data_IF_502999963853
#
_entry.id   IF_502999963853
#
_cell.length_a   1.000
_cell.length_b   1.000
_cell.length_c   1.000
_cell.angle_alpha   90.00
_cell.angle_beta   90.00
_cell.angle_gamma   90.00
#
_symmetry.space_group_name_H-M   'P 1'
#
loop_
_entity.id
_entity.type
_entity.pdbx_description
1 polymer ?
#
# COMPACT_ATOMS: atom_id res chain seq x y z
N UNK A 1 8.24 -15.71 -53.72
CA UNK A 1 9.20 -14.79 -52.54
C UNK A 1 8.77 -14.71 -51.42
N UNK A 2 9.37 -15.42 -50.63
CA UNK A 2 9.51 -15.79 -49.45
C UNK A 2 9.44 -14.33 -48.21
N UNK A 3 8.12 -14.02 -47.99
CA UNK A 3 8.39 -13.38 -47.00
C UNK A 3 9.43 -13.36 -45.53
N UNK A 4 10.06 -13.38 -45.14
CA UNK A 4 11.24 -13.29 -43.93
C UNK A 4 10.60 -12.37 -42.88
N UNK A 5 10.00 -13.32 -42.04
CA UNK A 5 9.68 -12.87 -40.87
C UNK A 5 10.77 -12.38 -40.19
N UNK A 6 10.92 -11.27 -39.87
CA UNK A 6 12.40 -10.91 -38.78
C UNK A 6 12.33 -11.10 -37.43
N UNK A 7 13.26 -12.26 -37.63
CA UNK A 7 13.14 -12.79 -36.20
C UNK A 7 13.85 -12.06 -35.40
N UNK A 8 13.22 -12.38 -33.90
CA UNK A 8 13.27 -11.44 -32.52
C UNK A 8 14.74 -11.26 -32.27
N UNK A 9 15.82 -10.23 -33.01
CA UNK A 9 17.20 -9.69 -32.57
C UNK A 9 16.94 -9.49 -31.27
N UNK A 10 17.40 -10.26 -29.94
CA UNK A 10 17.16 -9.65 -28.70
C UNK A 10 18.37 -8.20 -28.72
N UNK A 11 17.77 -7.14 -28.40
CA UNK A 11 18.21 -6.08 -27.63
C UNK A 11 18.81 -6.51 -26.40
N UNK A 12 20.29 -7.14 -26.85
CA UNK A 12 20.77 -7.61 -25.16
C UNK A 12 21.53 -6.17 -24.83
N UNK A 13 21.45 -4.86 -25.01
CA UNK A 13 22.02 -3.66 -24.50
C UNK A 13 22.15 -4.23 -23.23
N UNK A 14 23.21 -4.44 -22.78
CA UNK A 14 23.76 -4.75 -21.17
C UNK A 14 23.27 -3.92 -20.53
N UNK A 15 21.83 -4.91 -20.20
CA UNK A 15 21.48 -3.56 -18.71
C UNK A 15 21.79 -3.99 -17.49
N UNK A 16 22.20 -3.01 -16.97
CA UNK A 16 23.05 -2.48 -16.19
C UNK A 16 21.56 -2.33 -14.92
N UNK A 17 21.59 -3.88 -14.22
CA UNK A 17 21.03 -3.59 -13.25
C UNK A 17 21.54 -2.80 -11.79
N UNK A 18 20.35 -2.44 -11.00
CA UNK A 18 20.82 -2.00 -9.26
C UNK A 18 20.98 -2.91 -8.73
N UNK A 19 22.12 -3.12 -7.33
CA UNK A 19 22.19 -3.74 -6.26
C UNK A 19 21.58 -2.84 -5.44
N UNK A 20 21.39 -3.59 -4.30
CA UNK A 20 20.98 -2.87 -3.01
C UNK A 20 19.51 -3.12 -2.57
N UNK A 21 19.38 -2.45 -1.63
CA UNK A 21 18.39 -2.12 -1.09
C UNK A 21 17.39 -1.53 -1.90
N UNK A 22 16.22 -2.28 -1.88
CA UNK A 22 14.52 -2.13 -2.73
C UNK A 22 14.00 -0.74 -1.95
N UNK A 23 13.55 0.46 -2.67
CA UNK A 23 12.94 1.29 -2.42
C UNK A 23 11.51 1.02 -2.30
N UNK A 24 10.55 1.75 -1.68
CA UNK A 24 9.45 1.55 -2.02
C UNK A 24 8.77 1.94 -3.36
N UNK A 25 8.89 2.81 -4.22
CA UNK A 25 8.78 2.59 -5.25
C UNK A 25 8.76 1.65 -6.06
N UNK A 26 9.93 0.98 -6.04
CA UNK A 26 10.34 -0.09 -7.22
C UNK A 26 9.96 -0.92 -6.70
N UNK A 27 9.21 -1.39 -5.29
CA UNK A 27 8.60 -2.35 -4.57
C UNK A 27 7.18 -2.37 -5.33
N UNK A 28 6.83 -1.17 -5.27
CA UNK A 28 5.23 -0.92 -6.08
C UNK A 28 5.43 -0.87 -7.21
N UNK A 29 6.39 -0.81 -7.98
CA UNK A 29 6.47 -1.27 -9.69
C UNK A 29 6.01 -2.71 -9.87
N UNK A 30 6.83 -3.25 -9.19
CA UNK A 30 6.99 -4.84 -9.00
C UNK A 30 5.44 -5.14 -8.75
N UNK A 31 4.66 -4.33 -7.78
CA UNK A 31 3.62 -4.74 -7.48
C UNK A 31 3.07 -5.12 -8.48
N UNK A 32 2.66 -4.00 -9.12
CA UNK A 32 1.93 -3.43 -10.47
C UNK A 32 2.58 -4.33 -11.58
N UNK A 33 3.51 -4.52 -11.73
CA UNK A 33 3.98 -5.58 -12.37
C UNK A 33 3.18 -6.75 -12.31
N UNK A 34 3.78 -7.50 -11.45
CA UNK A 34 2.30 -8.76 -11.20
C UNK A 34 1.51 -8.98 -11.07
N UNK A 35 0.23 -7.82 -10.75
CA UNK A 35 -1.05 -7.26 -10.72
C UNK A 35 -1.12 -7.49 -12.38
N UNK A 36 -0.60 -6.68 -13.17
CA UNK A 36 -0.27 -6.96 -14.93
C UNK A 36 -0.48 -8.11 -15.19
N UNK A 37 0.58 -8.93 -14.59
CA UNK A 37 0.55 -10.36 -15.38
C UNK A 37 0.02 -11.09 -14.92
N UNK A 38 -0.64 -11.26 -13.80
CA UNK A 38 -1.84 -12.41 -13.64
C UNK A 38 -3.25 -11.51 -14.34
N UNK A 39 -3.36 -10.53 -14.68
CA UNK A 39 -4.50 -10.15 -15.43
C UNK A 39 -4.45 -10.76 -16.76
N UNK A 40 -3.19 -10.71 -17.18
CA UNK A 40 -2.74 -11.01 -19.33
C UNK A 40 -3.00 -12.39 -18.78
N UNK A 41 -2.41 -13.09 -17.74
CA UNK A 41 -2.95 -14.71 -17.63
C UNK A 41 -4.41 -15.08 -17.42
N UNK A 42 -5.23 -14.21 -17.27
CA UNK A 42 -6.53 -14.79 -16.71
C UNK A 42 -7.14 -14.79 -18.14
N UNK A 43 -7.20 -13.30 -18.41
CA UNK A 43 -7.32 -12.93 -20.48
C UNK A 43 -7.40 -14.01 -21.48
N UNK A 44 -6.04 -14.88 -20.79
CA UNK A 44 -5.44 -15.93 -21.83
C UNK A 44 -6.07 -17.40 -21.82
N UNK A 45 -6.55 -17.48 -20.36
CA UNK A 45 -7.43 -18.69 -19.99
C UNK A 45 -8.56 -18.37 -19.59
N UNK A 46 -9.27 -17.60 -20.47
CA UNK A 46 -10.62 -16.93 -20.57
C UNK A 46 -11.25 -17.16 -22.13
N UNK A 47 -10.25 -17.05 -23.23
CA UNK A 47 -10.51 -17.48 -24.49
C UNK A 47 -10.33 -18.88 -24.75
N UNK A 48 -10.16 -20.21 -23.75
CA UNK A 48 -9.53 -21.22 -24.10
C UNK A 48 -10.51 -22.35 -24.24
N UNK A 49 -11.74 -21.96 -24.93
CA UNK A 49 -12.79 -23.01 -24.99
C UNK A 49 -12.36 -23.70 -26.06
N UNK A 50 -11.37 -24.51 -26.10
CA UNK A 50 -10.89 -25.37 -27.20
C UNK A 50 -9.93 -26.04 -26.76
N UNK A 51 -9.68 -27.36 -26.33
CA UNK A 51 -9.03 -28.40 -26.88
C UNK A 51 -7.18 -27.98 -26.82
N UNK A 52 -6.50 -27.34 -26.81
CA UNK A 52 -5.29 -26.63 -26.80
C UNK A 52 -4.78 -26.37 -25.45
N UNK A 53 -3.95 -27.48 -24.80
CA UNK A 53 -3.55 -27.60 -23.44
C UNK A 53 -2.28 -25.55 -23.56
N UNK A 54 -2.71 -25.04 -22.61
CA UNK A 54 -2.42 -23.84 -22.62
C UNK A 54 -0.72 -24.04 -22.41
N UNK A 55 0.27 -24.14 -23.74
CA UNK A 55 1.56 -24.34 -23.74
C UNK A 55 1.95 -22.86 -22.94
N UNK A 56 2.27 -23.68 -21.48
CA UNK A 56 2.86 -22.77 -20.21
C UNK A 56 3.93 -22.29 -20.50
N UNK A 57 3.94 -21.29 -21.00
CA UNK A 57 5.42 -20.50 -21.23
C UNK A 57 6.80 -20.75 -20.43
N UNK A 58 7.56 -21.68 -19.93
CA UNK A 58 8.23 -21.34 -19.01
C UNK A 58 8.28 -20.33 -18.33
N UNK A 59 8.82 -20.44 -16.94
CA UNK A 59 8.74 -19.31 -15.58
C UNK A 59 9.39 -18.31 -15.66
N UNK A 60 10.39 -18.49 -16.73
CA UNK A 60 11.38 -17.82 -17.46
C UNK A 60 10.79 -16.91 -18.38
N UNK A 61 10.01 -16.80 -19.24
CA UNK A 61 8.98 -16.21 -19.95
C UNK A 61 8.03 -15.38 -19.42
N UNK A 62 7.78 -15.70 -18.34
CA UNK A 62 7.26 -14.50 -17.20
C UNK A 62 7.87 -13.51 -16.51
N UNK A 63 8.78 -14.15 -15.95
CA UNK A 63 9.66 -13.07 -15.20
C UNK A 63 10.37 -12.35 -16.43
N UNK A 64 10.93 -12.62 -17.46
CA UNK A 64 11.49 -11.66 -18.30
C UNK A 64 10.13 -10.68 -18.53
N UNK A 65 9.15 -10.84 -18.70
CA UNK A 65 8.13 -9.42 -18.83
C UNK A 65 7.76 -8.66 -17.94
N UNK A 66 7.78 -9.55 -16.60
CA UNK A 66 7.91 -9.00 -15.36
C UNK A 66 9.06 -7.45 -15.24
N UNK A 67 10.40 -8.43 -15.40
CA UNK A 67 11.69 -7.27 -15.47
C UNK A 67 11.24 -6.53 -16.76
N UNK A 68 10.82 -6.64 -18.19
CA UNK A 68 10.43 -5.62 -19.22
C UNK A 68 10.07 -4.45 -18.48
N UNK A 69 8.96 -4.89 -17.62
CA UNK A 69 7.87 -3.75 -17.05
C UNK A 69 8.44 -2.86 -16.21
N UNK A 70 9.20 -3.14 -15.43
CA UNK A 70 9.81 -3.15 -13.77
C UNK A 70 10.64 -1.78 -14.76
N UNK A 71 11.90 -2.56 -15.83
CA UNK A 71 12.82 -1.61 -16.48
C UNK A 71 12.21 -0.19 -16.69
N UNK A 72 11.10 -0.74 -17.87
CA UNK A 72 10.16 0.84 -18.34
C UNK A 72 9.55 1.36 -17.53
N UNK A 73 9.20 1.45 -16.25
CA UNK A 73 8.92 1.89 -15.03
C UNK A 73 10.21 2.59 -14.25
N UNK A 74 11.32 2.22 -14.86
CA UNK A 74 12.68 3.36 -13.76
C UNK A 74 13.24 2.34 -12.74
N UNK A 75 12.41 0.61 -12.64
CA UNK A 75 12.95 0.11 -11.34
C UNK A 75 13.93 -1.01 -12.03
N UNK A 76 14.69 -0.71 -12.28
CA UNK A 76 16.57 -1.15 -13.15
C UNK A 76 16.11 -2.60 -12.39
N UNK A 77 15.70 -3.82 -12.12
CA UNK A 77 16.16 -4.97 -11.31
C UNK A 77 15.73 -6.22 -12.26
N UNK A 78 16.55 -7.09 -12.01
CA UNK A 78 16.54 -8.02 -12.97
C UNK A 78 15.51 -9.14 -12.62
N UNK A 79 15.38 -10.30 -13.65
CA UNK A 79 14.47 -11.36 -13.45
C UNK A 79 14.43 -11.66 -12.19
N UNK A 80 15.61 -12.19 -12.02
CA UNK A 80 15.98 -13.26 -10.48
C UNK A 80 15.66 -11.99 -9.27
N UNK A 81 16.09 -10.75 -9.30
CA UNK A 81 15.76 -9.84 -8.21
C UNK A 81 14.41 -9.76 -7.84
N UNK A 82 13.81 -9.70 -8.91
CA UNK A 82 12.43 -9.20 -9.13
C UNK A 82 11.84 -10.64 -8.09
N UNK A 83 11.56 -11.79 -8.55
CA UNK A 83 11.34 -12.96 -8.33
C UNK A 83 11.72 -12.96 -6.87
N UNK A 84 13.42 -13.50 -6.30
CA UNK A 84 13.71 -13.35 -4.95
C UNK A 84 12.77 -12.40 -4.12
N UNK A 85 12.58 -10.75 -4.49
CA UNK A 85 11.97 -10.03 -3.84
C UNK A 85 10.20 -10.35 -3.77
N UNK A 86 9.62 -10.67 -4.50
CA UNK A 86 8.16 -10.73 -4.72
C UNK A 86 8.19 -12.29 -3.53
N UNK A 87 8.63 -13.29 -3.60
CA UNK A 87 8.57 -14.65 -2.95
C UNK A 87 8.97 -14.02 -0.94
N UNK A 88 9.70 -13.41 -1.15
CA UNK A 88 9.85 -12.07 0.36
C UNK A 88 8.94 -11.59 0.28
N UNK A 89 8.47 -10.80 -0.13
CA UNK A 89 6.96 -10.26 0.17
C UNK A 89 5.72 -10.47 0.21
N UNK A 90 5.59 -12.06 -0.39
CA UNK A 90 4.80 -12.63 -0.29
C UNK A 90 4.43 -13.38 1.01
N UNK A 91 6.01 -13.91 1.74
CA UNK A 91 5.82 -14.50 2.57
C UNK A 91 5.73 -13.37 3.57
N UNK A 92 6.38 -12.09 3.57
CA UNK A 92 6.26 -11.04 4.70
C UNK A 92 4.90 -11.19 4.80
N UNK A 93 4.09 -10.52 3.55
CA UNK A 93 2.35 -10.53 3.65
C UNK A 93 1.79 -11.64 4.29
N UNK A 94 1.85 -13.05 3.86
CA UNK A 94 1.34 -13.84 4.77
C UNK A 94 1.24 -13.69 5.84
N UNK A 95 2.71 -13.82 6.56
CA UNK A 95 2.98 -13.66 7.87
C UNK A 95 1.90 -12.49 8.54
N UNK A 96 2.09 -11.03 8.60
CA UNK A 96 1.47 -10.03 8.76
C UNK A 96 0.16 -10.36 8.66
N UNK A 97 -0.64 -11.04 7.54
CA UNK A 97 -1.90 -11.06 7.47
C UNK A 97 -2.48 -12.14 8.77
N UNK A 98 -1.89 -13.05 9.07
CA UNK A 98 -2.07 -14.06 9.72
C UNK A 98 -2.44 -13.69 11.05
N UNK A 99 -1.07 -13.12 11.46
CA UNK A 99 -1.07 -12.04 12.56
C UNK A 99 -2.25 -11.18 13.23
N UNK A 100 -2.76 -10.04 12.13
CA UNK A 100 -3.90 -9.31 12.28
C UNK A 100 -4.94 -10.64 12.36
N UNK A 101 -5.00 -11.46 11.38
CA UNK A 101 -6.68 -12.71 11.72
C UNK A 101 -6.56 -12.95 13.25
N UNK A 102 -5.10 -13.28 13.70
CA UNK A 102 -5.34 -14.23 15.17
C UNK A 102 -5.53 -12.98 15.97
N UNK A 103 -5.10 -11.98 15.40
CA UNK A 103 -5.45 -10.85 17.21
C UNK A 103 -6.88 -10.03 16.80
N UNK A 104 -7.57 -10.41 15.75
CA UNK A 104 -8.92 -10.34 15.78
C UNK A 104 -9.96 -11.56 16.14
N UNK A 105 -9.47 -12.51 15.85
CA UNK A 105 -9.78 -13.86 16.76
C UNK A 105 -10.02 -13.75 17.60
N UNK A 106 -8.92 -13.07 18.83
CA UNK A 106 -8.60 -13.19 19.78
C UNK A 106 -9.64 -12.09 20.67
N UNK A 107 -9.71 -10.90 19.82
CA UNK A 107 -10.87 -9.71 20.00
C UNK A 107 -11.90 -10.07 20.42
N UNK A 108 -12.13 -11.10 19.05
CA UNK A 108 -13.66 -11.36 19.14
C UNK A 108 -13.95 -12.32 20.20
N UNK A 109 -13.25 -12.99 21.02
CA UNK A 109 -13.56 -14.15 21.90
C UNK A 109 -13.26 -13.62 23.22
N UNK A 110 -12.68 -12.18 23.42
CA UNK A 110 -12.78 -11.45 24.73
C UNK A 110 -14.41 -10.65 24.49
N UNK A 111 -14.95 -10.21 23.55
CA UNK A 111 -15.72 -9.66 23.28
C UNK A 111 -17.46 -10.63 23.53
N UNK A 112 -16.91 -11.34 23.07
CA UNK A 112 -17.74 -12.91 23.18
C UNK A 112 -17.98 -13.23 25.07
N UNK A 113 -16.62 -13.56 26.03
CA UNK A 113 -16.73 -13.64 27.13
C UNK A 113 -17.13 -12.59 27.99
N UNK A 114 -16.91 -11.23 27.02
CA UNK A 114 -17.88 -9.76 28.19
C UNK A 114 -16.81 -9.09 28.98
N UNK A 115 -15.78 -9.49 28.61
CA UNK A 115 -14.62 -8.47 28.92
C UNK A 115 -14.60 -6.98 28.51
N UNK A 116 -13.81 -6.53 29.85
CA UNK A 116 -13.93 -4.86 29.75
C UNK A 116 -13.27 -4.30 28.18
N UNK A 117 -13.88 -2.83 28.29
CA UNK A 117 -13.41 -1.91 27.41
C UNK A 117 -11.61 -2.04 26.99
N UNK A 118 -11.25 -1.95 28.44
CA UNK A 118 -9.95 -1.64 28.62
C UNK A 118 -8.46 -2.61 27.77
N UNK A 119 -9.41 -4.23 28.20
CA UNK A 119 -8.84 -5.03 27.45
C UNK A 119 -8.24 -5.22 25.89
N UNK A 120 -9.82 -4.46 25.05
CA UNK A 120 -9.73 -4.53 23.67
C UNK A 120 -9.18 -3.24 23.56
N UNK A 121 -8.68 -2.69 23.42
CA UNK A 121 -7.67 -1.20 23.49
C UNK A 121 -6.73 -1.67 23.34
N UNK A 122 -6.17 -2.07 24.69
CA UNK A 122 -4.83 -3.10 24.57
C UNK A 122 -4.64 -4.01 23.73
N UNK A 123 -5.10 -5.13 23.50
CA UNK A 123 -5.24 -5.65 22.02
C UNK A 123 -4.96 -5.20 20.57
N UNK A 124 -5.70 -3.97 20.19
CA UNK A 124 -5.31 -3.07 19.44
C UNK A 124 -4.12 -2.10 19.21
N UNK A 125 -3.60 -2.36 20.88
CA UNK A 125 -1.60 -1.93 20.65
C UNK A 125 -1.01 -2.83 20.34
N UNK A 126 -1.25 -4.07 19.97
CA UNK A 126 -0.67 -5.23 19.83
C UNK A 126 -0.80 -5.81 18.16
N UNK A 127 -1.57 -4.92 17.47
CA UNK A 127 -1.64 -4.77 16.06
C UNK A 127 -0.23 -4.22 15.49
N UNK A 128 -0.25 -4.99 14.63
CA UNK A 128 1.61 -5.24 13.52
C UNK A 128 2.12 -3.75 13.47
N UNK A 129 1.01 -3.07 13.01
CA UNK A 129 1.60 -1.51 12.57
C UNK A 129 1.53 -0.67 14.22
N UNK A 130 1.07 -1.13 15.38
CA UNK A 130 1.73 -0.36 16.28
C UNK A 130 2.99 -0.56 17.03
N UNK A 131 3.38 -1.84 16.91
CA UNK A 131 4.42 -3.06 17.53
C UNK A 131 5.61 -2.42 16.78
N UNK A 132 6.41 -1.88 17.68
CA UNK A 132 7.77 -1.91 17.66
C UNK A 132 8.70 -2.79 16.90
N UNK A 133 10.03 -2.63 16.38
CA UNK A 133 10.56 -3.53 15.62
C UNK A 133 11.03 -4.37 16.49
N UNK A 134 11.38 -4.48 17.67
CA UNK A 134 12.20 -5.75 18.47
C UNK A 134 10.73 -6.22 19.12
N UNK A 135 9.40 -5.78 19.13
CA UNK A 135 8.34 -6.64 19.33
C UNK A 135 7.95 -7.03 17.94
N UNK A 136 8.42 -6.95 17.12
CA UNK A 136 8.01 -7.18 15.81
C UNK A 136 9.07 -8.95 15.61
N UNK A 137 9.85 -8.78 16.00
CA UNK A 137 11.28 -9.68 15.80
C UNK A 137 10.53 -10.31 16.90
N UNK A 138 10.50 -10.18 18.35
CA UNK A 138 10.10 -10.94 19.38
C UNK A 138 8.51 -12.24 18.87
N UNK A 139 8.07 -11.53 17.81
CA UNK A 139 6.62 -11.91 17.69
C UNK A 139 6.76 -12.42 16.24
N UNK A 140 7.95 -13.22 15.68
CA UNK A 140 8.26 -13.46 14.10
C UNK A 140 8.10 -12.65 13.08
N UNK A 141 8.01 -11.70 13.15
CA UNK A 141 6.94 -10.55 12.30
C UNK A 141 7.71 -10.41 11.01
N UNK A 142 7.96 -9.93 10.14
CA UNK A 142 8.49 -8.87 9.29
C UNK A 142 8.99 -7.54 9.76
N UNK A 143 10.29 -6.95 9.77
CA UNK A 143 10.70 -5.85 10.47
C UNK A 143 10.25 -4.37 9.37
N UNK A 144 9.87 -4.43 8.54
CA UNK A 144 9.81 -3.81 7.45
C UNK A 144 9.07 -3.75 6.50
N UNK A 145 7.64 -4.24 6.40
CA UNK A 145 6.32 -4.38 5.73
C UNK A 145 5.80 -3.57 6.04
N UNK A 146 5.42 -2.14 4.95
CA UNK A 146 4.75 -1.09 5.09
C UNK A 146 3.54 -1.11 4.94
N UNK A 147 2.97 -0.45 5.28
CA UNK A 147 0.98 -0.18 5.34
C UNK A 147 1.00 -0.25 4.02
N UNK A 148 1.21 0.65 2.76
CA UNK A 148 1.05 0.67 1.84
C UNK A 148 1.78 -0.18 0.94
N UNK A 149 2.47 -1.21 1.03
CA UNK A 149 2.72 -2.43 0.57
C UNK A 149 1.75 -2.97 1.07
N UNK A 150 1.42 -3.50 1.99
CA UNK A 150 0.72 -4.32 2.09
C UNK A 150 -0.76 -4.27 1.53
N UNK A 151 -1.19 -2.85 1.79
CA UNK A 151 -2.69 -2.99 1.40
C UNK A 151 -2.31 -2.95 -0.61
N UNK A 152 -1.54 -2.45 -1.48
CA UNK A 152 -1.36 -3.26 -2.38
C UNK A 152 -1.70 -4.30 -2.78
N UNK A 153 -0.51 -5.29 -1.98
CA UNK A 153 -0.56 -6.43 -2.03
C UNK A 153 -1.91 -7.66 -1.41
N UNK A 154 -2.45 -6.83 -0.78
CA UNK A 154 -4.27 -7.59 -0.17
C UNK A 154 -4.89 -7.41 -1.89
N UNK A 155 -4.64 -5.95 -2.70
CA UNK A 155 -5.93 -5.70 -3.85
C UNK A 155 -4.93 -6.90 -4.92
N UNK A 156 -4.24 -7.16 -4.95
CA UNK A 156 -3.61 -8.57 -5.38
C UNK A 156 -4.07 -9.91 -5.77
N UNK A 157 -3.78 -10.11 -4.24
CA UNK A 157 -4.24 -11.49 -3.39
C UNK A 157 -6.02 -12.07 -3.70
N UNK A 158 -6.52 -10.64 -3.25
CA UNK A 158 -8.06 -10.83 -2.97
C UNK A 158 -8.75 -10.61 -4.06
N UNK A 159 -8.43 -9.76 -4.83
CA UNK A 159 -8.81 -10.01 -6.46
C UNK A 159 -8.58 -10.95 -7.40
N UNK A 160 -8.19 -12.52 -6.62
CA UNK A 160 -7.62 -13.46 -7.04
C UNK A 160 -8.65 -14.61 -6.19
N UNK A 161 -8.21 -14.41 -4.95
CA UNK A 161 -9.41 -15.22 -3.80
C UNK A 161 -10.88 -14.54 -4.41
N UNK A 162 -11.38 -13.49 -4.97
CA UNK A 162 -12.89 -13.67 -4.97
C UNK A 162 -13.15 -13.75 -6.35
N UNK A 163 -12.18 -14.10 -7.04
CA UNK A 163 -12.27 -14.70 -8.59
C UNK A 163 -12.14 -16.27 -9.16
N UNK A 164 -11.44 -17.04 -7.69
CA UNK A 164 -10.87 -18.02 -7.38
C UNK A 164 -12.42 -18.96 -7.08
N UNK A 165 -13.10 -18.04 -6.38
CA UNK A 165 -14.57 -19.11 -5.45
C UNK A 165 -15.64 -19.15 -5.88
N UNK A 166 -15.32 -18.35 -7.49
CA UNK A 166 -16.82 -18.21 -8.83
C UNK A 166 -16.39 -19.56 -9.58
N UNK A 167 -15.80 -20.05 -9.68
CA UNK A 167 -15.50 -21.38 -10.29
C UNK A 167 -15.35 -22.55 -9.92
N UNK A 168 -15.73 -22.29 -8.85
CA UNK A 168 -16.30 -23.56 -8.42
C UNK A 168 -17.20 -24.34 -7.83
N UNK A 169 -18.23 -23.67 -8.52
CA UNK A 169 -19.52 -24.03 -8.40
C UNK A 169 -20.49 -24.83 -9.54
N UNK A 170 -19.66 -25.02 -10.57
CA UNK A 170 -19.85 -25.98 -11.71
C UNK A 170 -18.93 -27.59 -12.04
N UNK A 171 -19.16 -28.55 -11.55
CA UNK A 171 -18.32 -29.57 -12.07
C UNK A 171 -18.38 -30.59 -11.36
N UNK A 172 -18.88 -32.25 -11.45
CA UNK A 172 -19.25 -32.72 -10.59
C UNK A 172 -17.76 -34.09 -10.82
N UNK A 173 -17.44 -34.48 -9.93
CA UNK A 173 -17.49 -36.08 -10.00
C UNK A 173 -16.11 -36.67 -9.50
N UNK A 174 -15.65 -37.35 -8.53
CA UNK A 174 -14.31 -38.12 -8.91
C UNK A 174 -13.08 -38.35 -7.78
N UNK A 175 -13.99 -39.31 -6.68
CA UNK A 175 -13.16 -40.13 -5.99
C UNK A 175 -11.50 -39.69 -5.56
N UNK A 176 -11.29 -39.78 -4.46
CA UNK A 176 -11.21 -40.88 -3.23
C UNK A 176 -11.13 -40.28 -1.84
N UNK A 177 -11.10 -41.25 -1.14
CA UNK A 177 -10.67 -41.85 0.37
C UNK A 177 -11.06 -41.26 1.36
N UNK A 178 -11.73 -41.96 2.65
CA UNK A 178 -11.74 -41.94 4.12
C UNK A 178 -12.63 -41.18 4.59
N UNK A 179 -13.12 -41.91 4.81
CA UNK A 179 -13.98 -41.66 6.66
C UNK A 179 -14.98 -43.33 6.70
N UNK A 180 -14.86 -44.06 7.79
CA UNK A 180 -14.96 -45.20 8.34
C UNK A 180 -16.45 -45.33 8.73
N UNK A 181 -17.04 -46.15 8.17
CA UNK A 181 -18.71 -46.62 8.32
C UNK A 181 -19.37 -46.96 9.51
N UNK A 182 -20.67 -46.08 10.12
CA UNK A 182 -21.19 -47.18 11.19
C UNK A 182 -22.49 -46.95 10.57
N UNK A 183 -23.31 -48.08 11.03
CA UNK A 183 -24.84 -48.44 10.21
C UNK A 183 -26.26 -47.80 11.06
N UNK A 184 -26.76 -47.59 10.51
CA UNK A 184 -28.34 -47.01 10.93
C UNK A 184 -28.95 -47.84 11.81
N UNK A 185 -29.80 -47.32 13.14
CA UNK A 185 -30.72 -48.26 13.87
C UNK A 185 -31.86 -47.46 13.53
N UNK A 186 -32.92 -47.81 13.15
CA UNK A 186 -34.13 -47.25 13.30
C UNK A 186 -35.14 -47.39 14.37
N UNK A 187 -35.88 -45.66 14.76
CA UNK A 187 -37.58 -46.31 15.20
C UNK A 187 -38.05 -44.86 15.57
N UNK A 188 -39.13 -44.35 14.83
CA UNK A 188 -40.55 -44.07 15.72
C UNK A 188 -40.65 -42.98 16.04
N UNK A 189 -41.64 -41.73 15.39
CA UNK A 189 -42.78 -41.27 15.75
C UNK A 189 -42.65 -39.94 16.34
N UNK A 190 -43.55 -39.07 15.78
CA UNK A 190 -44.66 -38.00 16.37
C UNK A 190 -44.23 -36.54 16.73
N UNK A 191 -44.85 -36.08 16.05
CA UNK A 191 -45.57 -34.81 16.83
C UNK A 191 -44.65 -33.60 16.55
N UNK A 192 -45.32 -32.61 16.30
CA UNK A 192 -44.91 -30.90 16.79
C UNK A 192 -44.47 -29.76 16.06
N UNK A 193 -45.36 -29.28 15.23
CA UNK A 193 -44.85 -27.69 15.05
C UNK A 193 -45.33 -26.74 16.11
N UNK A 194 -44.93 -25.62 16.83
CA UNK A 194 -45.16 -24.75 15.99
C UNK A 194 -43.99 -23.37 15.51
N UNK A 195 -44.47 -22.64 15.17
CA UNK A 195 -44.07 -21.20 14.36
C UNK A 195 -43.53 -19.71 15.23
N UNK A 196 -42.69 -19.52 15.27
CA UNK A 196 -42.65 -18.04 15.47
C UNK A 196 -41.46 -17.20 14.48
N UNK A 197 -42.15 -15.67 14.18
CA UNK A 197 -41.92 -14.75 13.48
C UNK A 197 -40.48 -13.96 13.98
N UNK A 198 -39.77 -13.48 12.43
CA UNK A 198 -38.54 -12.86 13.43
C UNK A 198 -39.15 -11.01 13.89
N UNK A 199 -38.17 -10.22 14.39
CA UNK A 199 -38.41 -8.78 15.20
C UNK A 199 -37.42 -8.31 13.80
N UNK A 200 -38.11 -7.21 13.83
CA UNK A 200 -37.65 -5.67 12.92
C UNK A 200 -36.69 -4.72 13.33
N UNK A 201 -35.87 -4.06 12.45
CA UNK A 201 -35.41 -2.79 12.31
C UNK A 201 -35.62 -2.10 13.29
N UNK A 202 -34.90 -1.45 13.71
CA UNK A 202 -34.35 -0.60 14.65
C UNK A 202 -33.80 0.84 13.70
N UNK A 203 -34.17 1.72 13.39
CA UNK A 203 -33.46 3.22 12.85
C UNK A 203 -33.23 3.92 13.99
N UNK A 204 -32.36 5.36 13.76
CA UNK A 204 -32.23 6.24 14.28
C UNK A 204 -30.39 6.38 15.36
N UNK A 205 -29.78 7.73 14.69
CA UNK A 205 -29.66 8.61 13.75
C UNK A 205 -28.00 9.21 14.43
N UNK A 206 -27.74 10.11 12.95
CA UNK A 206 -26.32 10.58 13.29
C UNK A 206 -26.28 11.75 14.20
N UNK A 207 -24.89 11.73 14.80
CA UNK A 207 -24.06 12.48 15.37
C UNK A 207 -22.76 13.35 14.64
N UNK A 208 -22.18 14.15 14.45
CA UNK A 208 -21.05 13.77 13.71
C UNK A 208 -19.68 14.86 15.10
N UNK A 209 -18.56 14.53 15.27
CA UNK A 209 -17.97 15.05 16.04
C UNK A 209 -16.75 16.00 15.10
N UNK A 210 -17.00 17.27 15.36
CA UNK A 210 -15.96 18.17 15.12
C UNK A 210 -14.84 18.07 14.40
N UNK A 211 -13.85 18.84 13.82
CA UNK A 211 -12.86 18.76 13.05
C UNK A 211 -11.97 19.61 13.80
N UNK A 212 -10.65 18.86 14.87
CA UNK A 212 -9.61 19.54 14.97
C UNK A 212 -8.13 19.69 14.28
N UNK A 213 -8.38 20.70 13.99
CA UNK A 213 -7.19 21.26 13.44
C UNK A 213 -5.24 20.68 13.79
N UNK A 214 -4.82 20.27 12.99
CA UNK A 214 -3.54 19.81 13.73
C UNK A 214 -2.68 21.22 13.43
N UNK A 215 -1.81 21.32 14.86
CA UNK A 215 -0.98 22.88 14.91
C UNK A 215 0.26 22.00 14.42
N UNK A 216 1.17 23.18 13.91
CA UNK A 216 2.28 23.24 13.46
C UNK A 216 3.35 22.32 14.31
N UNK A 217 4.80 21.28 13.71
CA UNK A 217 5.56 21.08 14.55
C UNK A 217 6.83 22.31 14.69
N UNK A 218 7.51 22.09 15.32
CA UNK A 218 8.55 22.95 15.83
C UNK A 218 10.22 22.55 15.14
N UNK A 219 10.61 23.73 14.48
CA UNK A 219 11.75 23.70 14.10
C UNK A 219 12.86 23.17 14.87
N UNK A 220 13.70 22.13 14.23
CA UNK A 220 15.07 21.77 15.33
C UNK A 220 16.16 22.10 14.35
N UNK A 221 16.64 23.19 14.48
CA UNK A 221 17.75 23.61 13.92
C UNK A 221 19.15 22.30 14.09
N UNK A 222 19.29 21.86 12.37
CA UNK A 222 20.74 21.34 12.22
C UNK A 222 21.93 21.90 12.48
N UNK A 223 22.81 21.51 13.24
CA UNK A 223 23.94 22.07 13.48
C UNK A 223 24.82 21.31 11.98
N UNK A 224 25.69 21.89 11.12
CA UNK A 224 26.35 21.19 10.13
C UNK A 224 27.88 20.19 10.64
N UNK A 225 27.73 18.82 10.30
CA UNK A 225 28.89 17.98 10.62
C UNK A 225 29.86 18.42 9.30
N UNK A 226 31.09 19.06 9.69
CA UNK A 226 31.85 19.17 8.50
C UNK A 226 32.54 17.53 7.99
N UNK A 227 32.50 17.67 6.79
CA UNK A 227 32.79 16.60 5.77
C UNK A 227 34.65 16.85 5.45
N UNK A 228 35.41 16.50 6.06
CA UNK A 228 37.14 16.59 5.22
C UNK A 228 37.31 15.44 4.40
N UNK A 229 37.27 16.25 2.91
CA UNK A 229 38.09 15.34 1.43
C UNK A 229 39.57 14.73 2.48
N UNK A 230 39.81 13.37 1.46
CA UNK A 230 40.88 12.72 1.67
C UNK A 230 42.04 13.85 0.87
N UNK A 231 43.48 13.37 1.06
CA UNK A 231 44.00 13.87 0.49
C UNK A 231 45.73 12.79 1.15
N UNK A 232 46.78 12.24 0.38
CA UNK A 232 47.31 11.43 1.39
C UNK A 232 48.91 11.79 1.59
N UNK A 233 49.68 11.03 2.76
CA UNK A 233 50.84 11.03 2.77
C UNK A 233 51.53 10.65 4.21
N UNK A 234 51.97 9.47 4.42
CA UNK A 234 53.46 8.76 5.03
C UNK A 234 53.94 9.67 6.52
N UNK A 235 54.04 9.08 7.26
CA UNK A 235 55.46 8.72 8.42
C UNK A 235 54.95 8.66 9.52
N UNK A 236 55.14 7.89 10.68
CA UNK A 236 55.17 7.73 12.17
C UNK A 236 56.07 8.44 12.99
N UNK A 237 56.31 8.88 13.84
CA UNK A 237 56.72 8.78 15.19
C UNK A 237 56.34 9.72 16.39
N UNK A 238 57.10 8.85 17.51
CA UNK A 238 56.57 9.49 19.16
C UNK A 238 56.72 10.58 19.43
N UNK A 239 56.25 11.29 20.35
CA UNK A 239 56.70 11.51 21.66
C UNK A 239 55.74 12.55 22.71
N UNK A 240 55.65 12.33 23.74
CA UNK A 240 55.29 12.83 24.93
C UNK A 240 54.95 14.10 25.53
N UNK A 241 53.98 14.80 26.25
CA UNK A 241 53.76 15.55 27.17
C UNK A 241 54.97 16.34 27.88
N UNK A 242 55.10 17.36 28.52
CA UNK A 242 53.93 17.51 30.04
C UNK A 242 53.47 19.09 29.95
N UNK A 243 52.17 18.95 30.54
CA UNK A 243 52.17 20.14 31.28
C UNK A 243 52.48 21.47 31.53
N UNK A 244 51.51 21.72 31.75
CA UNK A 244 51.54 23.69 32.93
C UNK A 244 49.92 24.23 32.73
N UNK A 245 50.24 24.36 34.50
CA UNK A 245 48.96 24.85 34.90
C UNK A 245 47.96 26.12 34.59
N UNK A 246 47.30 26.51 35.09
CA UNK A 246 46.36 27.69 36.25
C UNK A 246 45.61 28.29 35.43
N UNK A 247 43.67 28.22 35.75
CA UNK A 247 43.09 29.05 36.55
C UNK A 247 43.26 30.18 35.93
N UNK A 248 41.98 30.79 35.72
CA UNK A 248 41.23 31.76 36.44
C UNK A 248 39.80 32.40 35.05
N UNK A 249 38.71 32.16 36.53
CA UNK A 249 38.19 33.45 36.08
C UNK A 249 37.34 33.75 34.90
N UNK A 250 35.45 33.75 34.71
CA UNK A 250 34.56 33.64 34.21
C UNK A 250 34.64 35.20 34.15
N UNK A 251 33.40 35.38 32.95
CA UNK A 251 32.22 36.74 33.22
C UNK A 251 32.85 37.79 32.19
N UNK A 252 32.16 37.99 31.15
CA UNK A 252 31.37 39.10 30.61
C UNK A 252 31.42 40.12 30.84
N UNK A 253 31.55 41.44 30.03
CA UNK A 253 30.72 42.54 30.05
C UNK A 253 31.43 43.64 29.16
N UNK A 254 30.52 43.52 27.81
CA UNK A 254 30.19 44.75 26.67
C UNK A 254 30.03 45.91 27.50
N UNK A 255 29.85 47.36 27.47
CA UNK A 255 29.81 47.86 25.77
C UNK A 255 30.30 48.73 25.37
N UNK A 256 30.33 49.44 23.94
CA UNK A 256 30.55 50.52 23.08
C UNK A 256 31.25 52.00 23.70
N UNK A 257 31.93 52.70 23.00
CA UNK A 257 32.16 53.52 22.66
C UNK A 257 33.03 54.30 21.45
N UNK A 258 32.10 54.87 20.40
CA UNK A 258 32.64 55.45 19.49
C UNK A 258 34.09 56.23 19.46
N UNK A 259 34.59 56.09 18.01
CA UNK A 259 35.82 57.30 17.49
C UNK A 259 35.44 57.06 16.11
N UNK A 260 35.27 58.44 15.65
CA UNK A 260 34.97 59.34 14.59
C UNK A 260 36.33 59.29 13.79
N UNK A 261 36.40 58.92 12.48
CA UNK A 261 37.14 59.66 11.50
C UNK A 261 39.10 58.90 11.22
N UNK A 262 39.18 58.47 10.55
CA UNK A 262 40.17 58.05 9.32
C UNK A 262 40.05 58.12 8.12
N UNK A 263 40.47 59.49 7.35
CA UNK A 263 40.81 59.34 5.81
C UNK A 263 41.74 58.86 5.50
N UNK A 264 41.96 57.65 4.84
CA UNK A 264 43.50 57.02 4.84
C UNK A 264 42.81 56.46 3.03
N UNK A 265 42.96 57.13 1.94
CA UNK A 265 43.24 57.25 0.52
C UNK A 265 44.39 55.92 0.32
N UNK A 266 44.18 55.25 -0.28
CA UNK A 266 45.51 54.37 -1.14
C UNK A 266 44.81 53.42 -1.86
N UNK A 267 44.66 53.29 -3.45
CA UNK A 267 45.31 51.79 -3.70
C UNK A 267 43.53 51.41 -4.16
N UNK A 268 43.36 52.15 -5.58
CA UNK A 268 42.29 51.21 -6.26
C UNK A 268 42.45 49.85 -6.70
N UNK A 269 41.82 48.58 -6.29
CA UNK A 269 41.73 47.55 -7.05
C UNK A 269 40.90 46.54 -6.51
N UNK A 270 39.86 47.02 -5.84
CA UNK A 270 39.15 46.43 -4.36
C UNK A 270 37.68 46.79 -4.27
N UNK A 271 37.00 47.27 -5.62
CA UNK A 271 35.91 47.44 -6.07
C UNK A 271 34.98 46.96 -7.02
N UNK A 272 35.23 45.65 -7.98
CA UNK A 272 35.02 44.88 -8.77
C UNK A 272 34.06 43.83 -8.09
N UNK A 273 35.43 43.05 -7.63
CA UNK A 273 35.15 41.47 -6.84
C UNK A 273 34.54 41.69 -5.47
N UNK A 274 33.85 42.45 -5.04
CA UNK A 274 32.75 42.73 -3.84
C UNK A 274 31.63 42.91 -4.72
N UNK A 275 31.15 43.39 -5.71
CA UNK A 275 30.27 43.46 -6.76
C UNK A 275 29.60 42.18 -7.75
N UNK A 276 30.96 41.78 -8.38
CA UNK A 276 30.99 40.12 -8.95
C UNK A 276 30.60 39.62 -7.50
N UNK A 277 30.89 38.98 -6.45
CA UNK A 277 30.30 38.00 -5.53
C UNK A 277 29.28 38.55 -5.30
N UNK A 278 28.57 39.90 -4.99
CA UNK A 278 27.35 40.26 -4.73
C UNK A 278 26.02 39.34 -5.69
N UNK A 279 26.66 39.77 -7.05
CA UNK A 279 25.88 39.59 -8.18
C UNK A 279 25.96 37.76 -7.94
N UNK A 280 26.95 36.77 -7.94
CA UNK A 280 27.29 35.34 -8.28
C UNK A 280 26.38 34.87 -6.97
N UNK A 281 26.31 35.72 -5.72
CA UNK A 281 25.51 35.28 -4.61
C UNK A 281 24.06 35.51 -4.95
N UNK A 282 23.32 36.58 -5.79
CA UNK A 282 22.25 36.98 -5.67
C UNK A 282 21.84 35.54 -6.80
N UNK A 283 22.57 35.43 -8.37
CA UNK A 283 22.41 34.11 -9.21
C UNK A 283 22.08 32.94 -7.88
N UNK A 284 22.80 32.74 -7.08
CA UNK A 284 22.88 31.44 -7.11
C UNK A 284 21.30 31.78 -5.22
N UNK A 285 20.98 32.76 -4.94
CA UNK A 285 19.74 32.59 -4.52
C UNK A 285 18.67 33.14 -5.34
N UNK A 286 18.19 33.31 -6.53
CA UNK A 286 17.69 33.23 -7.72
C UNK A 286 17.58 31.37 -8.49
N UNK A 287 18.26 30.44 -8.18
CA UNK A 287 18.55 29.37 -8.47
C UNK A 287 17.87 28.13 -7.81
N UNK A 288 18.21 28.75 -6.76
CA UNK A 288 17.48 28.17 -5.27
C UNK A 288 16.40 28.48 -5.24
N UNK A 289 15.67 29.73 -5.13
CA UNK A 289 14.24 30.29 -4.96
C UNK A 289 13.49 29.66 -6.26
N UNK A 290 14.03 29.45 -7.00
CA UNK A 290 12.85 28.70 -8.21
C UNK A 290 13.00 27.32 -7.99
N UNK A 291 14.18 26.89 -7.46
CA UNK A 291 14.07 25.53 -7.25
C UNK A 291 13.17 25.22 -6.30
N UNK A 292 13.08 25.83 -5.23
CA UNK A 292 12.42 25.54 -4.13
C UNK A 292 11.30 25.66 -4.68
N UNK A 293 10.53 26.74 -5.62
CA UNK A 293 9.11 26.88 -6.27
C UNK A 293 8.78 26.08 -7.07
N UNK A 294 9.43 25.51 -7.40
CA UNK A 294 9.52 24.72 -8.70
C UNK A 294 8.89 22.65 -7.79
N UNK A 295 9.89 22.63 -6.85
CA UNK A 295 9.37 21.54 -5.85
C UNK A 295 8.26 21.85 -5.33
N UNK A 296 7.62 22.91 -4.49
CA UNK A 296 6.65 23.65 -4.08
C UNK A 296 5.53 22.84 -4.88
N UNK A 297 5.35 23.57 -6.29
CA UNK A 297 4.82 22.85 -7.50
C UNK A 297 4.19 21.64 -7.85
N UNK A 298 5.45 20.82 -7.71
CA UNK A 298 5.09 19.48 -8.26
C UNK A 298 5.06 19.03 -6.79
N UNK A 299 4.67 19.25 -5.39
CA UNK A 299 4.21 18.67 -4.70
C UNK A 299 2.68 19.18 -4.33
N UNK A 300 1.88 20.59 -4.83
CA UNK A 300 0.92 20.90 -4.98
C UNK A 300 0.11 19.96 -5.86
N UNK A 301 0.89 19.95 -7.47
CA UNK A 301 0.49 18.72 -8.46
C UNK A 301 -0.10 17.63 -7.65
N UNK A 302 0.89 17.12 -7.19
CA UNK A 302 0.67 15.61 -6.59
C UNK A 302 -0.29 14.98 -5.32
N UNK A 303 -1.05 16.53 -4.54
CA UNK A 303 -1.67 16.77 -3.69
C UNK A 303 -2.64 16.96 -4.45
N UNK A 304 -2.95 18.23 -5.41
CA UNK A 304 -4.72 17.93 -6.41
C UNK A 304 -4.82 16.77 -6.77
N UNK A 305 -4.07 15.80 -7.69
CA UNK A 305 -4.13 14.66 -7.85
C UNK A 305 -4.57 13.85 -6.84
N UNK A 306 -3.96 13.46 -6.02
CA UNK A 306 -4.23 12.23 -4.74
C UNK A 306 -6.06 12.98 -4.16
N UNK A 307 -6.30 14.09 -3.89
CA UNK A 307 -7.64 14.27 -4.20
C UNK A 307 -8.42 14.28 -4.92
N UNK A 308 -8.19 13.90 -6.21
CA UNK A 308 -9.05 13.76 -7.65
C UNK A 308 -8.77 12.39 -7.28
N UNK A 309 -8.39 11.57 -6.92
CA UNK A 309 -8.11 10.45 -6.69
C UNK A 309 -9.18 9.71 -5.43
N UNK A 310 -9.26 10.87 -4.60
CA UNK A 310 -9.94 10.15 -3.66
C UNK A 310 -11.62 10.46 -3.89
N UNK A 311 -11.76 11.05 -4.58
CA UNK A 311 -12.95 12.08 -4.66
C UNK A 311 -13.29 10.97 -5.93
N UNK A 312 -12.81 10.83 -6.89
CA UNK A 312 -13.21 9.62 -8.02
C UNK A 312 -13.64 8.26 -7.37
N UNK A 313 -12.81 7.95 -6.21
CA UNK A 313 -13.16 6.34 -5.24
C UNK A 313 -14.23 6.56 -4.84
N UNK A 314 -14.84 7.62 -4.03
CA UNK A 314 -15.96 8.13 -3.14
C UNK A 314 -17.17 8.00 -4.66
N UNK A 315 -16.79 8.32 -5.77
CA UNK A 315 -18.25 9.01 -6.74
C UNK A 315 -18.44 7.60 -7.09
N UNK A 316 -17.33 6.33 -7.24
CA UNK A 316 -17.73 4.84 -7.83
C UNK A 316 -18.18 3.98 -6.72
N UNK A 317 -17.66 4.02 -5.21
CA UNK A 317 -17.99 3.49 -4.59
C UNK A 317 -20.06 3.74 -4.34
N UNK A 318 -20.06 5.66 -4.33
CA UNK A 318 -21.35 6.07 -4.27
C UNK A 318 -22.41 5.42 -5.63
N UNK A 319 -22.04 5.33 -6.82
CA UNK A 319 -22.38 4.96 -7.86
C UNK A 319 -22.89 3.27 -7.79
N UNK A 320 -21.78 2.48 -6.75
CA UNK A 320 -22.13 1.09 -6.85
C UNK A 320 -23.45 0.83 -6.00
N UNK A 321 -22.91 1.49 -4.76
CA UNK A 321 -24.72 1.55 -3.92
C UNK A 321 -25.35 1.61 -4.73
N UNK A 322 -25.49 3.23 -5.49
CA UNK A 322 -26.83 3.65 -6.34
C UNK A 322 -27.58 2.22 -7.19
N UNK A 323 -26.38 1.43 -7.49
CA UNK A 323 -26.82 0.37 -8.91
C UNK A 323 -27.34 -1.02 -7.63
N UNK A 324 -26.77 -0.96 -6.71
CA UNK A 324 -27.21 -1.85 -5.71
C UNK A 324 -28.91 -1.80 -5.33
N UNK A 325 -29.06 -0.38 -5.14
CA UNK A 325 -30.34 0.23 -5.03
C UNK A 325 -31.54 -0.28 -5.68
N UNK A 326 -30.82 0.47 -7.11
CA UNK A 326 -31.41 0.09 -7.91
C UNK A 326 -32.45 -1.79 -8.45
N UNK A 327 -31.00 -2.58 -7.99
CA UNK A 327 -31.30 -3.75 -8.53
C UNK A 327 -32.10 -4.48 -7.50
N UNK A 328 -32.16 -3.90 -6.38
CA UNK A 328 -33.11 -4.48 -5.27
C UNK A 328 -34.38 -4.03 -5.65
N UNK A 329 -34.76 -2.33 -5.64
CA UNK A 329 -35.81 -1.85 -6.16
C UNK A 329 -36.31 -3.10 -7.34
N UNK A 330 -35.86 -3.32 -8.16
CA UNK A 330 -36.39 -3.52 -9.25
C UNK A 330 -36.53 -5.54 -9.44
N UNK A 331 -35.64 -5.99 -8.12
CA UNK A 331 -36.71 -7.79 -7.64
C UNK A 331 -37.25 -6.95 -6.93
N UNK A 332 -37.65 -6.56 -5.97
CA UNK A 332 -39.18 -5.96 -5.27
C UNK A 332 -40.52 -5.74 -6.33
N UNK A 333 -40.06 -5.37 -7.53
CA UNK A 333 -40.97 -4.67 -8.79
C UNK A 333 -41.53 -6.17 -9.31
N UNK A 334 -40.55 -6.80 -9.61
CA UNK A 334 -40.85 -8.37 -9.98
C UNK A 334 -41.91 -9.22 -9.38
N UNK A 335 -40.86 -9.11 -7.55
CA UNK A 335 -42.08 -9.87 -6.83
C UNK A 335 -43.66 -9.41 -6.86
N UNK A 336 -43.81 -7.59 -6.71
CA UNK A 336 -44.90 -7.75 -6.41
C UNK A 336 -45.84 -8.04 -7.83
N UNK A 337 -44.70 -7.99 -9.05
CA UNK A 337 -45.87 -8.34 -10.33
C UNK A 337 -46.21 -9.46 -10.23
N UNK A 338 -45.24 -10.63 -9.61
CA UNK A 338 -45.67 -11.97 -9.33
C UNK A 338 -46.70 -12.61 -8.42
N UNK A 339 -46.68 -11.62 -7.46
CA UNK A 339 -47.90 -11.47 -6.26
C UNK A 339 -49.42 -11.41 -6.98
N UNK A 340 -49.14 -10.29 -7.79
CA UNK A 340 -50.17 -9.43 -8.42
C UNK A 340 -50.90 -10.64 -9.83
N UNK A 341 -49.97 -11.38 -10.55
CA UNK A 341 -49.76 -12.20 -11.26
C UNK A 341 -50.96 -13.53 -11.04
N UNK A 342 -50.33 -13.93 -9.88
CA UNK A 342 -50.70 -14.82 -8.82
C UNK A 342 -52.36 -14.73 -7.89
N UNK A 343 -52.40 -13.65 -7.81
CA UNK A 343 -53.82 -13.19 -7.09
C UNK A 343 -54.63 -12.93 -8.16
N UNK A 344 -54.61 -12.21 -9.21
CA UNK A 344 -55.28 -12.54 -10.89
C UNK A 344 -55.75 -13.79 -10.66
N UNK A 345 -54.82 -15.19 -11.07
CA UNK A 345 -54.75 -16.04 -11.28
C UNK A 345 -55.54 -16.80 -10.12
N UNK A 346 -55.75 -16.75 -8.86
CA UNK A 346 -56.63 -17.33 -8.04
C UNK A 346 -57.95 -16.57 -7.87
N UNK A 347 -58.21 -15.10 -8.29
CA UNK A 347 -59.25 -14.75 -8.62
C UNK A 347 -60.25 -15.30 -9.91
N UNK A 348 -59.26 -15.61 -11.21
CA UNK A 348 -60.39 -16.08 -12.45
C UNK A 348 -60.64 -17.36 -12.27
N UNK A 349 -60.10 -18.46 -10.90
CA UNK A 349 -60.61 -19.72 -10.88
C UNK A 349 -61.54 -19.75 -9.81
N UNK A 350 -62.02 -18.91 -9.28
CA UNK A 350 -62.93 -18.72 -8.09
C UNK A 350 -64.55 -18.13 -9.13
N UNK A 351 -63.64 -17.75 -10.30
CA UNK A 351 -65.46 -17.47 -10.90
C UNK A 351 -65.72 -18.29 -11.56
N UNK A 352 -64.90 -19.39 -12.03
CA UNK A 352 -65.00 -20.46 -13.51
C UNK A 352 -66.01 -21.36 -12.53
N UNK A 353 -66.23 -21.23 -11.31
CA UNK A 353 -67.09 -22.93 -11.07
C UNK A 353 -68.78 -22.14 -10.57
N UNK A 354 -69.09 -21.67 -11.65
CA UNK A 354 -70.69 -22.27 -11.56
C UNK A 354 -71.29 -23.33 -12.00
N UNK A 355 -72.39 -23.69 -11.19
CA UNK A 355 -72.80 -25.25 -10.79
C UNK A 355 -73.37 -25.52 -12.37
#
# INVERSE_FOLDING_TARGET
MHIVMANQGGNNVLRDYRKGNWTVQETMVLIEAKRMDDERRMKRQGDSVGGEKPGGKPAELRWKWVEDYCWRNGCLRSQNQCNDKWDNLMRDFKKVREYERRLADHQQQLITIGESSSERERSDEKSYWKLEKNERKANNLPSNLLPQIYDALVEVVEKKVQRGSVVGLVGAGGTTASIPNVPPSSAAALVGQPSSLPPSMQHLPISPPVSALPLPPPVVAQTPVQQQQQHPHTHPFSQQLPTSDSDTSEHSDSPAKRRRRGEGTSGGASGSESHEVGTAISRSASVIAETIQACEEREERRHRELLSLHERRLQIEESKAEISRQGINGLVDAVNKLANSILALASHKTQSTPK
#
